data_IF_797707720453
#
_entry.id   IF_797707720453
#
_cell.length_a   1.000
_cell.length_b   1.000
_cell.length_c   1.000
_cell.angle_alpha   90.00
_cell.angle_beta   90.00
_cell.angle_gamma   90.00
#
_symmetry.space_group_name_H-M   'P 1'
#
loop_
_entity.id
_entity.type
_entity.pdbx_description
1 polymer ?
#
# COMPACT_ATOMS: atom_id res chain seq x y z
N UNK A 1 1.58 5.97 -10.08
CA UNK A 1 1.80 5.54 -8.60
C UNK A 1 2.71 4.67 -7.93
N UNK A 2 2.73 3.50 -8.54
CA UNK A 2 3.71 2.61 -8.00
C UNK A 2 5.10 2.59 -7.90
N UNK A 3 5.86 3.39 -9.13
CA UNK A 3 6.83 3.69 -9.30
C UNK A 3 7.43 4.92 -7.91
N UNK A 4 6.28 6.01 -8.18
CA UNK A 4 6.35 7.02 -6.92
C UNK A 4 6.52 6.60 -5.49
N UNK A 5 5.67 5.62 -4.92
CA UNK A 5 5.54 4.87 -3.82
C UNK A 5 6.94 4.52 -3.58
N UNK A 6 7.43 3.57 -4.49
CA UNK A 6 8.58 2.81 -4.24
C UNK A 6 9.53 3.46 -4.05
N UNK A 7 9.71 4.27 -4.86
CA UNK A 7 10.93 5.65 -4.92
C UNK A 7 11.14 6.06 -3.33
N UNK A 8 9.74 6.99 -2.90
CA UNK A 8 9.72 6.99 -2.12
C UNK A 8 10.32 6.08 -0.69
N UNK A 9 9.85 4.89 -0.70
CA UNK A 9 10.30 4.20 0.58
C UNK A 9 11.55 3.92 0.42
N UNK A 10 12.62 3.95 -0.37
CA UNK A 10 14.00 4.13 -1.13
C UNK A 10 14.67 4.87 -0.37
N UNK A 11 14.25 6.34 -0.64
CA UNK A 11 14.62 7.83 -0.60
C UNK A 11 14.48 7.69 1.22
N UNK A 12 13.84 7.00 2.09
CA UNK A 12 13.88 7.27 3.09
C UNK A 12 14.05 5.93 4.16
N UNK A 13 15.22 4.94 2.98
CA UNK A 13 15.54 3.73 3.71
C UNK A 13 14.64 2.85 4.56
N UNK A 14 13.29 2.59 3.91
CA UNK A 14 12.44 1.92 4.55
C UNK A 14 11.65 0.68 3.69
N UNK A 15 12.13 0.63 2.62
CA UNK A 15 11.75 -0.49 1.39
C UNK A 15 11.86 -1.99 2.21
N UNK A 16 12.49 -2.18 3.05
CA UNK A 16 12.65 -3.56 3.55
C UNK A 16 11.39 -3.40 4.68
N UNK A 17 10.94 -2.52 5.23
CA UNK A 17 10.39 -2.66 6.45
C UNK A 17 9.46 -1.84 6.36
N UNK A 18 7.98 -2.24 6.14
CA UNK A 18 6.74 -1.73 6.00
C UNK A 18 5.97 -2.60 6.86
N UNK A 19 5.75 -2.23 7.69
CA UNK A 19 4.83 -3.27 8.61
C UNK A 19 3.31 -3.35 7.85
N UNK A 20 2.76 -2.39 7.48
CA UNK A 20 0.99 -2.33 6.88
C UNK A 20 0.57 -0.84 5.91
N UNK A 21 0.04 -0.69 5.05
CA UNK A 21 -0.01 -0.16 4.11
C UNK A 21 -1.88 0.13 4.19
N UNK A 22 -2.03 1.94 4.46
CA UNK A 22 -3.37 2.09 4.27
C UNK A 22 -3.53 2.89 3.22
N UNK A 23 -4.68 2.92 2.46
CA UNK A 23 -4.70 3.27 1.37
C UNK A 23 -5.90 3.73 1.06
N UNK A 24 -6.69 4.36 -0.06
CA UNK A 24 -8.34 4.33 -0.31
C UNK A 24 -8.93 3.25 -0.92
N UNK A 25 -9.82 3.25 -1.26
CA UNK A 25 -10.67 1.60 -2.04
C UNK A 25 -10.86 1.85 -3.38
N UNK A 26 -9.25 2.25 -4.04
CA UNK A 26 -9.25 2.25 -5.59
C UNK A 26 -8.66 0.82 -5.50
N UNK A 27 -9.04 0.41 -7.05
CA UNK A 27 -8.26 -1.21 -7.67
C UNK A 27 -6.65 -0.59 -8.17
N UNK A 28 -6.66 0.31 -8.35
CA UNK A 28 -4.81 1.03 -8.90
C UNK A 28 -4.85 0.77 -7.65
N UNK A 29 -5.12 0.66 -6.38
CA UNK A 29 -3.94 0.24 -5.14
C UNK A 29 -3.53 -1.43 -5.24
N UNK A 30 -4.51 -2.39 -5.57
CA UNK A 30 -5.00 -3.50 -5.58
C UNK A 30 -3.35 -4.27 -6.11
N UNK A 31 -2.79 -3.63 -7.67
CA UNK A 31 -1.83 -3.83 -8.28
C UNK A 31 -0.46 -3.65 -7.46
N UNK A 32 -0.60 -2.23 -6.69
CA UNK A 32 0.51 -1.87 -5.84
C UNK A 32 0.79 -2.65 -4.67
N UNK A 33 -0.31 -2.65 -3.90
CA UNK A 33 0.19 -3.54 -3.00
C UNK A 33 0.54 -5.08 -3.11
N UNK A 34 -0.04 -5.90 -4.29
CA UNK A 34 0.48 -7.03 -4.12
C UNK A 34 1.61 -6.68 -5.53
N UNK A 35 2.23 -5.96 -6.14
CA UNK A 35 3.89 -5.72 -6.34
C UNK A 35 4.37 -5.48 -4.70
N UNK A 36 4.14 -4.77 -4.36
CA UNK A 36 4.70 -4.22 -2.60
C UNK A 36 5.03 -5.79 -2.39
N UNK A 37 4.02 -6.82 -1.59
CA UNK A 37 4.14 -8.14 -1.37
C UNK A 37 4.87 -9.10 -1.94
N UNK A 38 5.18 -8.93 -2.96
CA UNK A 38 6.16 -9.98 -3.95
C UNK A 38 7.46 -9.47 -3.67
N UNK A 39 7.90 -8.68 -3.64
CA UNK A 39 9.05 -7.98 -3.26
C UNK A 39 9.87 -8.32 -1.89
N UNK A 40 11.04 -8.32 -1.86
CA UNK A 40 11.85 -8.71 -0.76
C UNK A 40 11.94 -7.85 0.51
N UNK A 41 10.82 -7.84 1.19
CA UNK A 41 10.32 -6.46 2.17
C UNK A 41 9.46 -7.30 3.58
N UNK A 42 9.19 -6.49 4.51
CA UNK A 42 8.20 -7.10 5.67
C UNK A 42 6.90 -7.37 5.42
N UNK A 43 6.22 -6.84 4.14
CA UNK A 43 5.01 -6.11 3.78
C UNK A 43 4.34 -7.73 3.25
N UNK A 44 3.73 -8.15 4.10
CA UNK A 44 1.94 -9.20 3.36
C UNK A 44 1.04 -8.70 3.06
N UNK A 45 1.00 -9.20 1.75
CA UNK A 45 -0.82 -8.41 1.05
C UNK A 45 -1.75 -8.08 2.35
N UNK A 46 -1.84 -9.38 3.51
CA UNK A 46 -2.93 -9.29 4.44
C UNK A 46 -2.68 -7.80 5.20
N UNK A 47 -1.57 -7.25 5.49
CA UNK A 47 -1.73 -5.98 6.41
C UNK A 47 -1.61 -5.02 5.12
N UNK A 48 -2.51 -5.39 4.00
CA UNK A 48 -3.35 -4.19 3.60
C UNK A 48 -4.26 -3.22 4.45
N UNK A 49 -4.78 -1.98 4.55
CA UNK A 49 -5.92 -1.51 4.81
C UNK A 49 -6.45 -0.56 3.99
N UNK A 50 -8.12 -0.71 4.01
CA UNK A 50 -8.68 0.56 3.48
C UNK A 50 -9.03 1.52 4.68
N UNK A 51 -8.85 2.84 3.99
CA UNK A 51 -9.37 4.01 5.00
C UNK A 51 -10.65 4.22 4.78
N UNK A 52 -10.98 4.31 6.41
CA UNK A 52 -12.21 4.56 6.86
C UNK A 52 -13.23 5.05 6.07
N UNK A 53 -12.75 6.44 6.29
CA UNK A 53 -13.63 7.45 5.52
C UNK A 53 -13.42 7.11 3.89
N UNK A 54 -12.83 6.71 3.07
CA UNK A 54 -12.95 6.05 1.79
C UNK A 54 -14.22 5.17 1.79
N UNK A 55 -14.09 3.92 2.96
CA UNK A 55 -15.29 3.30 2.73
C UNK A 55 -16.32 3.82 3.41
N UNK A 56 -16.65 4.65 4.18
CA UNK A 56 -17.82 5.03 4.58
C UNK A 56 -18.67 6.10 3.16
N UNK A 57 -17.75 6.69 2.35
CA UNK A 57 -18.27 7.90 1.26
C UNK A 57 -18.98 6.64 -0.30
N UNK A 58 -18.25 5.22 0.31
CA UNK A 58 -19.18 4.28 -0.61
C UNK A 58 -20.49 3.53 0.01
N UNK A 59 -21.00 3.74 0.76
CA UNK A 59 -22.06 4.05 1.17
C UNK A 59 -23.11 4.77 1.61
N UNK A 60 -22.74 5.50 1.03
CA UNK A 60 -23.59 7.43 1.12
C UNK A 60 -24.01 7.65 -0.70
#
# INVERSE_FOLDING_TARGET
LGQAFQNMLVDYGIEEKILSYTGDNASSNDKQTEKLASLANSFELTNRVRCFNHTLNLVV
#
